data_IF_910568847209
#
_entry.id   IF_910568847209
#
_cell.length_a   1.000
_cell.length_b   1.000
_cell.length_c   1.000
_cell.angle_alpha   90.00
_cell.angle_beta   90.00
_cell.angle_gamma   90.00
#
_symmetry.space_group_name_H-M   'P 1'
#
loop_
_entity.id
_entity.type
_entity.pdbx_description
1 polymer ?
#
# COMPACT_ATOMS: atom_id res chain seq x y z
N UNK A 1 -9.34 16.15 77.55
CA UNK A 1 -8.52 14.73 77.38
C UNK A 1 -8.51 15.25 75.81
N UNK A 2 -7.41 15.20 74.95
CA UNK A 2 -7.21 16.10 73.31
C UNK A 2 -7.46 14.53 72.88
N UNK A 3 -8.52 14.15 72.23
CA UNK A 3 -8.04 13.01 70.81
C UNK A 3 -7.95 13.76 69.64
N UNK A 4 -6.45 13.88 69.19
CA UNK A 4 -5.82 14.29 67.54
C UNK A 4 -6.41 13.29 66.75
N UNK A 5 -7.30 14.16 66.07
CA UNK A 5 -7.36 13.12 64.46
C UNK A 5 -6.33 13.21 63.59
N UNK A 6 -5.37 13.02 63.16
CA UNK A 6 -5.00 12.90 61.82
C UNK A 6 -5.50 12.52 60.49
N UNK A 7 -5.51 14.15 59.69
CA UNK A 7 -5.56 13.39 58.04
C UNK A 7 -4.88 12.34 57.35
N UNK A 8 -5.60 11.14 56.87
CA UNK A 8 -4.74 10.19 56.40
C UNK A 8 -4.79 11.11 54.82
N UNK A 9 -3.96 11.35 54.77
CA UNK A 9 -3.58 12.18 53.26
C UNK A 9 -3.72 10.83 51.91
N UNK A 10 -4.48 10.07 51.48
CA UNK A 10 -4.50 9.71 50.38
C UNK A 10 -3.85 9.85 49.43
N UNK A 11 -2.46 9.18 48.96
CA UNK A 11 -1.70 10.05 47.92
C UNK A 11 -1.98 8.90 46.82
N UNK A 12 -3.15 9.31 45.78
CA UNK A 12 -3.30 8.76 44.73
C UNK A 12 -2.27 8.43 43.35
N UNK A 13 -1.78 7.81 42.92
CA UNK A 13 -0.78 7.74 42.19
C UNK A 13 -1.30 7.99 40.62
N UNK A 14 -1.24 8.74 40.08
CA UNK A 14 -1.62 9.32 38.54
C UNK A 14 -1.12 8.35 37.56
N UNK A 15 -1.63 7.53 37.13
CA UNK A 15 -1.58 6.49 36.66
C UNK A 15 -2.09 6.71 34.79
N UNK A 16 -1.62 8.21 34.44
CA UNK A 16 -1.96 8.97 32.83
C UNK A 16 -0.43 8.71 32.48
N UNK A 17 -0.17 7.85 31.13
CA UNK A 17 0.50 8.09 30.17
C UNK A 17 1.08 6.66 29.96
N UNK A 18 0.62 5.98 28.86
CA UNK A 18 0.65 4.65 28.67
C UNK A 18 0.18 4.49 26.98
N UNK A 19 -0.79 5.21 27.01
CA UNK A 19 -1.33 4.54 25.17
C UNK A 19 -0.90 5.06 24.09
N UNK A 20 0.10 6.38 23.99
CA UNK A 20 0.34 6.69 23.32
C UNK A 20 1.69 6.10 22.22
N UNK A 21 1.90 5.19 22.74
CA UNK A 21 3.01 4.02 22.43
C UNK A 21 2.37 3.18 21.04
N UNK A 22 1.62 2.72 21.11
CA UNK A 22 0.82 2.26 20.62
C UNK A 22 0.49 2.21 19.05
N UNK A 23 -0.38 3.01 18.39
CA UNK A 23 -0.87 3.82 17.65
C UNK A 23 0.28 4.18 16.62
N UNK A 24 1.43 4.71 16.89
CA UNK A 24 2.65 5.14 16.64
C UNK A 24 3.25 4.21 15.71
N UNK A 25 3.56 3.15 16.25
CA UNK A 25 3.95 1.90 15.72
C UNK A 25 3.16 1.11 14.84
N UNK A 26 2.02 1.00 15.20
CA UNK A 26 0.99 0.79 14.09
C UNK A 26 0.91 1.34 12.61
N UNK A 27 1.32 2.60 12.92
CA UNK A 27 0.91 3.76 11.49
C UNK A 27 2.54 3.43 11.02
N UNK A 28 3.46 2.87 11.27
CA UNK A 28 4.47 3.01 11.17
C UNK A 28 5.00 1.26 10.27
N UNK A 29 4.08 0.21 10.98
CA UNK A 29 4.49 -1.13 9.91
C UNK A 29 3.23 -0.53 9.21
N UNK A 30 1.91 -0.27 9.21
CA UNK A 30 1.63 -0.32 7.75
C UNK A 30 1.73 1.05 6.61
N UNK A 31 2.65 1.93 7.00
CA UNK A 31 3.28 2.67 6.19
C UNK A 31 4.41 1.77 5.41
N UNK A 32 5.13 1.01 6.38
CA UNK A 32 5.89 0.05 5.89
C UNK A 32 5.43 -1.17 4.71
N UNK A 33 4.54 -1.49 5.02
CA UNK A 33 3.59 -2.37 4.52
C UNK A 33 3.34 -1.87 2.76
N UNK A 34 2.92 -1.16 2.63
CA UNK A 34 2.30 -0.04 1.53
C UNK A 34 3.95 0.17 0.48
N UNK A 35 4.95 0.50 1.41
CA UNK A 35 6.22 0.99 0.65
C UNK A 35 6.65 -0.89 -0.23
N UNK A 36 6.28 -1.98 1.02
CA UNK A 36 6.37 -3.07 0.51
C UNK A 36 5.57 -4.20 -0.60
N UNK A 37 4.50 -3.78 -0.65
CA UNK A 37 3.45 -3.69 -1.26
C UNK A 37 3.54 -3.16 -3.13
N UNK A 38 3.66 -1.72 -2.69
CA UNK A 38 4.15 -1.04 -4.43
C UNK A 38 5.24 -1.84 -4.78
N UNK A 39 6.49 -1.49 -4.41
CA UNK A 39 7.69 -2.23 -4.37
C UNK A 39 7.03 -3.55 -5.10
N UNK A 40 6.90 -4.69 -4.64
CA UNK A 40 6.28 -6.16 -5.16
C UNK A 40 5.67 -6.06 -6.24
N UNK A 41 4.49 -5.19 -6.55
CA UNK A 41 3.50 -4.91 -7.27
C UNK A 41 4.87 -4.88 -8.70
N UNK A 42 4.90 -3.33 -8.44
CA UNK A 42 6.33 -2.71 -9.52
C UNK A 42 7.26 -4.48 -10.22
N UNK A 43 7.97 -4.45 -9.62
CA UNK A 43 8.16 -5.99 -9.51
C UNK A 43 7.94 -6.93 -10.32
N UNK A 44 6.71 -7.48 -9.85
CA UNK A 44 5.96 -8.50 -10.45
C UNK A 44 6.27 -8.33 -12.10
N UNK A 45 5.01 -6.63 -12.14
CA UNK A 45 5.21 -6.20 -13.31
C UNK A 45 6.55 -5.93 -14.33
N UNK A 46 7.49 -5.77 -13.69
CA UNK A 46 9.14 -5.46 -14.08
C UNK A 46 9.43 -7.06 -15.16
N UNK A 47 8.86 -7.98 -13.42
CA UNK A 47 9.60 -9.75 -14.58
C UNK A 47 8.61 -10.19 -15.45
N UNK A 48 7.31 -9.07 -15.64
CA UNK A 48 6.28 -10.13 -16.36
C UNK A 48 5.38 -11.12 -15.51
N UNK A 49 5.31 -11.13 -14.18
CA UNK A 49 4.72 -12.40 -13.50
C UNK A 49 2.98 -11.24 -12.98
N UNK A 50 2.52 -11.11 -14.16
CA UNK A 50 1.21 -10.64 -14.64
C UNK A 50 0.12 -10.92 -13.15
N UNK A 51 -0.16 -12.49 -13.38
CA UNK A 51 -0.35 -13.13 -12.11
C UNK A 51 -0.22 -12.64 -10.61
N UNK A 52 0.77 -12.50 -10.26
CA UNK A 52 1.50 -11.70 -9.39
C UNK A 52 1.13 -10.24 -8.59
N UNK A 53 1.10 -9.55 -10.12
CA UNK A 53 1.10 -8.50 -9.92
C UNK A 53 -0.50 -7.69 -9.82
N UNK A 54 -1.07 -8.94 -10.57
CA UNK A 54 -2.98 -9.05 -10.41
C UNK A 54 -3.23 -9.35 -9.55
N UNK A 55 -2.51 -10.26 -7.70
CA UNK A 55 -3.28 -10.27 -7.03
C UNK A 55 -3.22 -9.06 -6.12
N UNK A 56 -2.48 -8.08 -6.11
CA UNK A 56 -2.80 -6.87 -5.55
C UNK A 56 -3.93 -6.11 -6.17
N UNK A 57 -4.40 -6.25 -7.15
CA UNK A 57 -5.81 -6.00 -7.76
C UNK A 57 -7.11 -5.86 -6.92
N UNK A 58 -7.57 -5.13 -6.05
CA UNK A 58 -9.30 -5.29 -5.67
C UNK A 58 -9.82 -4.05 -5.20
N UNK A 59 -10.94 -4.10 -5.91
CA UNK A 59 -11.52 -2.59 -5.59
C UNK A 59 -12.14 -2.92 -4.28
N UNK A 60 -12.87 -1.11 -3.89
CA UNK A 60 -13.12 -1.03 -2.78
C UNK A 60 -14.98 -1.84 -2.57
N UNK A 61 -15.37 -1.67 -3.59
CA UNK A 61 -16.52 -1.86 -4.29
C UNK A 61 -16.90 -2.70 -5.47
N UNK A 62 -17.59 -3.23 -5.13
CA UNK A 62 -18.04 -4.13 -6.32
C UNK A 62 -17.26 -5.67 -6.14
N UNK A 63 -17.27 -6.19 -7.42
CA UNK A 63 -16.26 -7.31 -7.74
C UNK A 63 -15.47 -7.01 -9.09
N UNK A 64 -13.93 -7.62 -8.90
CA UNK A 64 -13.26 -7.20 -10.28
C UNK A 64 -13.56 -8.02 -11.18
N UNK A 65 -13.81 -8.11 -12.42
CA UNK A 65 -13.13 -9.18 -13.01
C UNK A 65 -11.75 -8.99 -13.16
N UNK A 66 -11.47 -10.85 -13.01
CA UNK A 66 -9.82 -11.13 -14.16
C UNK A 66 -9.48 -9.86 -14.99
N UNK A 67 -7.93 -9.74 -15.11
CA UNK A 67 -7.60 -9.09 -15.79
C UNK A 67 -7.21 -10.18 -17.48
N UNK A 68 -7.45 -10.24 -18.45
CA UNK A 68 -7.00 -10.96 -19.38
C UNK A 68 -5.33 -10.45 -19.70
N UNK A 69 -5.12 -11.13 -19.05
CA UNK A 69 -3.80 -11.99 -19.73
C UNK A 69 -2.97 -12.18 -20.57
N UNK A 70 -4.23 -12.88 -21.65
CA UNK A 70 -3.40 -13.06 -23.19
C UNK A 70 -2.65 -12.47 -24.20
N UNK A 71 -3.09 -10.61 -23.29
CA UNK A 71 -2.61 -10.00 -24.04
C UNK A 71 -1.22 -9.41 -24.23
N UNK A 72 -0.87 -9.43 -22.73
CA UNK A 72 0.58 -9.33 -22.69
C UNK A 72 1.27 -10.08 -22.91
N UNK A 73 1.16 -11.13 -23.87
CA UNK A 73 2.40 -12.03 -23.86
C UNK A 73 3.31 -11.94 -24.64
N UNK A 74 4.66 -11.75 -24.69
CA UNK A 74 5.94 -11.76 -25.05
C UNK A 74 5.90 -9.97 -24.96
N UNK A 75 5.35 -9.33 -24.01
CA UNK A 75 5.91 -7.90 -22.80
C UNK A 75 6.92 -7.75 -22.19
N UNK A 76 8.04 -7.12 -22.52
CA UNK A 76 9.23 -6.60 -21.92
C UNK A 76 8.93 -5.47 -20.94
N UNK A 77 8.70 -5.14 -19.96
CA UNK A 77 9.62 -4.32 -19.17
C UNK A 77 10.76 -3.92 -19.10
N UNK A 78 11.23 -2.90 -19.40
CA UNK A 78 12.89 -2.58 -19.47
C UNK A 78 12.71 -1.53 -17.94
N UNK A 79 12.17 -0.62 -18.03
CA UNK A 79 12.37 0.22 -16.61
C UNK A 79 11.51 0.78 -15.95
N UNK A 80 11.50 1.20 -15.01
CA UNK A 80 10.39 1.84 -14.11
C UNK A 80 10.80 2.93 -13.36
N UNK A 81 9.70 4.09 -13.59
CA UNK A 81 10.03 4.64 -12.22
C UNK A 81 8.55 5.65 -11.58
N UNK A 82 8.53 5.54 -10.07
CA UNK A 82 7.86 5.76 -9.49
C UNK A 82 7.44 6.41 -7.73
N UNK A 83 6.55 7.27 -7.85
CA UNK A 83 6.35 7.95 -6.74
C UNK A 83 4.92 7.08 -5.94
N UNK A 84 5.36 6.97 -4.08
CA UNK A 84 4.31 7.05 -3.86
C UNK A 84 3.69 8.23 -2.76
N UNK A 85 2.34 9.46 -2.91
CA UNK A 85 2.16 10.36 -2.45
C UNK A 85 0.73 9.89 -1.29
N UNK A 86 1.48 10.10 0.02
CA UNK A 86 0.15 9.84 1.12
C UNK A 86 0.21 11.23 1.66
N UNK A 87 -1.09 11.52 2.06
CA UNK A 87 -1.17 12.84 2.53
C UNK A 87 -1.07 12.93 4.25
N UNK A 88 -1.04 11.97 5.19
CA UNK A 88 -0.12 11.53 5.95
C UNK A 88 0.20 10.10 6.43
N UNK A 89 1.38 9.90 7.37
CA UNK A 89 1.73 8.80 7.73
C UNK A 89 0.60 8.11 8.62
N UNK A 90 0.38 6.77 8.22
CA UNK A 90 -0.93 6.02 8.36
C UNK A 90 -2.19 6.32 7.82
N UNK A 91 -2.59 7.03 7.23
CA UNK A 91 -3.43 7.11 6.50
C UNK A 91 -3.62 6.18 5.31
N UNK A 92 -4.95 5.82 5.64
CA UNK A 92 -5.93 4.65 5.12
C UNK A 92 -5.89 4.31 3.62
N UNK A 93 -5.20 5.60 2.67
CA UNK A 93 -5.10 5.75 1.03
C UNK A 93 -4.02 5.79 0.53
N UNK A 94 -2.83 5.88 -0.18
CA UNK A 94 -2.01 6.57 -0.64
C UNK A 94 -2.23 6.22 -2.93
N UNK A 95 -1.59 7.02 -2.81
CA UNK A 95 -1.55 7.41 -4.59
C UNK A 95 -0.48 6.67 -5.01
N UNK A 96 -0.02 6.29 -5.90
CA UNK A 96 0.69 5.39 -6.96
C UNK A 96 0.83 5.80 -8.09
N UNK A 97 1.71 6.56 -8.92
CA UNK A 97 1.90 6.98 -9.90
C UNK A 97 3.47 6.52 -10.75
N UNK A 98 3.24 5.17 -11.40
CA UNK A 98 4.52 4.49 -12.09
C UNK A 98 4.44 4.32 -13.62
N UNK A 99 5.81 5.30 -14.31
CA UNK A 99 6.21 5.08 -15.51
C UNK A 99 6.71 3.58 -15.89
N UNK A 100 6.35 3.01 -16.61
CA UNK A 100 7.09 1.95 -16.93
C UNK A 100 7.30 2.27 -18.80
N UNK A 101 8.93 1.72 -19.40
CA UNK A 101 9.71 1.79 -19.90
C UNK A 101 9.38 -0.27 -20.66
N UNK A 102 8.63 -0.16 -21.69
CA UNK A 102 8.90 -1.56 -22.55
C UNK A 102 8.65 -1.69 -23.82
N UNK A 103 8.73 -3.29 -24.64
CA UNK A 103 8.55 -3.14 -25.32
C UNK A 103 8.24 -4.79 -25.71
N UNK A 104 7.16 -4.85 -26.75
CA UNK A 104 7.03 -6.44 -27.21
C UNK A 104 7.24 -7.24 -28.04
N UNK A 105 8.06 -8.14 -27.77
CA UNK A 105 9.27 -9.13 -28.72
C UNK A 105 8.37 -9.13 -29.90
N UNK A 106 7.39 -8.96 -30.62
CA UNK A 106 7.16 -9.13 -32.08
C UNK A 106 7.66 -7.86 -32.64
N UNK A 107 6.83 -6.81 -32.34
CA UNK A 107 7.53 -5.59 -32.55
C UNK A 107 8.72 -4.44 -32.12
N UNK A 108 9.37 -5.21 -31.11
CA UNK A 108 10.87 -4.66 -30.60
C UNK A 108 10.44 -2.94 -31.04
N UNK A 109 9.37 -2.36 -30.56
CA UNK A 109 9.63 -0.83 -30.36
C UNK A 109 9.17 -0.48 -28.91
N UNK A 110 10.11 0.35 -28.26
CA UNK A 110 10.21 0.49 -27.05
C UNK A 110 9.05 1.90 -27.05
N UNK A 111 8.15 1.84 -26.29
CA UNK A 111 7.28 2.65 -25.60
C UNK A 111 7.37 3.07 -24.12
N UNK A 112 6.56 3.43 -23.68
CA UNK A 112 6.13 3.86 -22.05
C UNK A 112 4.42 4.25 -21.64
N UNK A 113 4.15 3.63 -20.40
CA UNK A 113 3.08 4.00 -20.47
C UNK A 113 2.97 4.41 -18.88
N UNK A 114 2.08 5.04 -18.45
CA UNK A 114 2.05 5.77 -16.63
C UNK A 114 0.79 5.07 -16.23
N UNK A 115 0.34 4.73 -15.54
CA UNK A 115 0.05 4.11 -14.46
C UNK A 115 -0.52 4.88 -13.27
N UNK A 116 -1.82 5.38 -12.94
CA UNK A 116 -2.22 6.47 -11.39
C UNK A 116 -2.96 5.38 -11.00
N UNK A 117 -3.03 4.49 -9.50
CA UNK A 117 -3.41 3.83 -9.03
C UNK A 117 -3.66 4.50 -7.48
N UNK A 118 -4.97 3.98 -6.54
CA UNK A 118 -5.50 4.15 -5.07
C UNK A 118 -5.20 3.13 -4.91
N UNK A 119 -4.22 2.99 -3.67
CA UNK A 119 -3.72 1.51 -2.83
C UNK A 119 -4.81 2.56 -1.35
N UNK A 120 -5.27 1.16 -0.87
CA UNK A 120 -6.04 1.69 0.30
C UNK A 120 -6.26 -0.02 1.20
N UNK A 121 -5.45 1.02 2.37
CA UNK A 121 -5.92 -0.26 3.41
C UNK A 121 -7.20 -1.21 3.55
N UNK A 122 -6.97 -2.56 3.91
CA UNK A 122 -7.82 -3.73 4.58
C UNK A 122 -7.59 -3.73 5.60
N UNK A 123 -7.93 -3.02 7.15
CA UNK A 123 -7.92 -3.14 8.29
C UNK A 123 -8.76 -4.99 8.83
N UNK A 124 -9.27 -5.29 7.98
CA UNK A 124 -9.79 -6.79 8.42
C UNK A 124 -8.19 -8.27 7.97
N UNK A 125 -8.01 -7.59 7.05
CA UNK A 125 -6.33 -8.25 6.56
C UNK A 125 -5.26 -8.02 7.00
N UNK A 126 -5.26 -6.78 7.28
CA UNK A 126 -4.42 -5.87 7.52
C UNK A 126 -3.23 -5.47 6.24
N UNK A 127 -3.89 -5.66 5.29
CA UNK A 127 -2.62 -5.74 3.91
C UNK A 127 -3.39 -4.06 2.83
N UNK A 128 -2.50 -3.89 2.25
CA UNK A 128 -2.49 -3.23 0.93
C UNK A 128 -3.03 -3.73 -0.60
N UNK A 129 -4.06 -3.22 -0.62
CA UNK A 129 -4.33 -3.50 -2.02
C UNK A 129 -4.47 -2.48 -3.04
N UNK A 130 -4.59 -2.87 -4.01
CA UNK A 130 -4.80 -1.60 -5.48
C UNK A 130 -6.24 -1.79 -5.91
N UNK A 131 -6.98 -0.27 -6.21
CA UNK A 131 -8.20 0.10 -6.54
C UNK A 131 -7.54 0.51 -8.55
N UNK A 132 -7.94 -0.33 -9.03
CA UNK A 132 -7.21 -0.22 -10.45
C UNK A 132 -7.49 -1.47 -11.32
N UNK A 133 -6.55 -1.06 -12.30
CA UNK A 133 -6.63 -2.01 -13.32
C UNK A 133 -4.77 -1.62 -13.39
N UNK A 134 -4.56 -2.63 -14.07
CA UNK A 134 -2.98 -3.47 -14.56
C UNK A 134 -2.71 -1.95 -15.99
N UNK A 135 -1.43 -1.70 -16.44
CA UNK A 135 -1.32 -0.57 -17.35
C UNK A 135 -1.82 -1.55 -18.42
N UNK A 136 -2.34 -0.48 -19.70
CA UNK A 136 -2.37 -1.05 -20.38
C UNK A 136 -1.39 -0.22 -21.69
N UNK A 137 -0.66 -1.64 -21.87
CA UNK A 137 0.19 -1.96 -22.79
C UNK A 137 -0.16 -2.26 -24.10
N UNK A 138 0.22 -1.35 -25.03
CA UNK A 138 -0.13 -1.49 -26.34
C UNK A 138 0.94 -1.82 -27.02
N UNK A 139 0.76 -2.79 -28.27
CA UNK A 139 1.76 -3.22 -28.93
C UNK A 139 1.67 -2.33 -29.87
#
# INVERSE_FOLDING_TARGET
MIARLLPFFACLPLIAGVLTGCADLQQKDQTKKLDEGVRAYIHAVRWGDMGAAASFLRPREGTAEPPDLSKLKGLHVTNFDYAIDSKTEGDPEALMTVKFDYYFEDTLIVKDVYQQAIWWWDPEIENWFMDGELPEFER
#
